data_IF_961343730126
#
_entry.id   IF_961343730126
#
_cell.length_a   1.000
_cell.length_b   1.000
_cell.length_c   1.000
_cell.angle_alpha   90.00
_cell.angle_beta   90.00
_cell.angle_gamma   90.00
#
_symmetry.space_group_name_H-M   'P 1'
#
loop_
_entity.id
_entity.type
_entity.pdbx_description
1 polymer ?
#
# COMPACT_ATOMS: atom_id res chain seq x y z
N UNK A 1 -0.27 22.57 3.72
CA UNK A 1 0.12 21.28 4.46
C UNK A 1 0.68 20.86 5.27
N UNK A 2 0.67 20.49 6.90
CA UNK A 2 1.54 20.47 7.51
C UNK A 2 2.02 19.12 8.24
N UNK A 3 3.11 19.27 8.16
CA UNK A 3 3.66 17.61 9.19
C UNK A 3 4.38 17.76 10.64
N UNK A 4 3.26 16.52 11.27
CA UNK A 4 3.91 16.59 12.23
C UNK A 4 4.93 15.88 12.40
N UNK A 5 6.23 16.55 13.29
CA UNK A 5 7.36 15.29 14.18
C UNK A 5 7.10 15.33 15.34
N UNK A 6 7.63 14.04 15.54
CA UNK A 6 7.59 14.08 16.45
C UNK A 6 8.92 14.97 17.58
N UNK A 7 8.53 15.43 18.80
CA UNK A 7 9.60 15.85 19.44
C UNK A 7 10.83 15.74 19.66
N UNK A 8 10.90 14.24 19.81
CA UNK A 8 12.38 13.97 20.60
C UNK A 8 13.58 13.79 18.89
N UNK A 9 12.34 14.06 17.36
CA UNK A 9 13.17 14.52 16.21
C UNK A 9 14.61 15.51 16.50
N UNK A 10 13.75 16.85 17.30
CA UNK A 10 14.68 17.88 17.19
C UNK A 10 16.22 17.98 18.35
N UNK A 11 15.65 17.45 19.09
CA UNK A 11 17.28 17.26 20.27
C UNK A 11 18.31 16.27 19.45
N UNK A 12 18.07 15.72 18.32
CA UNK A 12 19.12 14.31 17.96
C UNK A 12 19.29 14.90 16.10
N UNK A 13 19.71 16.45 15.83
CA UNK A 13 19.81 16.89 14.57
C UNK A 13 19.40 15.83 13.36
N UNK A 14 18.03 15.07 13.75
CA UNK A 14 17.11 14.72 12.49
C UNK A 14 16.61 15.55 11.72
N UNK A 15 15.88 16.40 12.27
CA UNK A 15 15.63 17.79 11.71
C UNK A 15 16.39 18.53 10.64
N UNK A 16 17.72 18.22 10.41
CA UNK A 16 18.64 18.92 9.28
C UNK A 16 18.25 17.20 8.24
N UNK A 17 18.39 16.85 8.88
CA UNK A 17 18.04 15.25 7.54
C UNK A 17 16.97 15.26 7.34
N UNK A 18 15.76 15.57 7.69
CA UNK A 18 14.42 15.58 7.51
C UNK A 18 14.38 17.05 6.44
N UNK A 19 14.44 17.77 7.03
CA UNK A 19 14.78 18.84 5.94
C UNK A 19 15.30 19.00 4.85
N UNK A 20 16.60 18.31 4.67
CA UNK A 20 17.33 18.29 3.53
C UNK A 20 16.90 17.49 2.71
N UNK A 21 16.03 15.99 3.42
CA UNK A 21 15.18 14.81 2.08
C UNK A 21 14.15 15.54 1.50
N UNK A 22 13.41 16.78 2.62
CA UNK A 22 12.16 17.11 2.35
C UNK A 22 12.59 18.24 1.04
N UNK A 23 13.28 18.87 1.45
CA UNK A 23 14.09 19.72 0.28
C UNK A 23 14.69 19.31 -1.15
N UNK A 24 15.39 17.90 -0.70
CA UNK A 24 15.60 16.80 -2.07
C UNK A 24 14.29 16.13 -2.97
N UNK A 25 13.36 15.84 -2.44
CA UNK A 25 12.15 15.23 -2.58
C UNK A 25 11.39 16.84 -3.33
N UNK A 26 11.54 18.31 -2.92
CA UNK A 26 10.77 19.08 -3.51
C UNK A 26 10.82 19.24 -4.88
N UNK A 27 12.44 18.48 -5.36
CA UNK A 27 12.42 18.60 -7.13
C UNK A 27 11.58 17.60 -7.58
N UNK A 28 10.72 18.12 -8.74
CA UNK A 28 9.85 17.05 -9.50
C UNK A 28 10.50 15.96 -9.86
N UNK A 29 12.14 16.23 -10.34
CA UNK A 29 13.13 14.78 -11.30
C UNK A 29 13.34 13.74 -9.84
N UNK A 30 13.90 14.52 -8.66
CA UNK A 30 14.47 13.63 -7.49
C UNK A 30 13.07 13.40 -7.07
N UNK A 31 11.94 13.77 -7.05
CA UNK A 31 10.54 13.26 -6.75
C UNK A 31 10.42 11.65 -7.30
N UNK A 32 10.26 11.77 -8.55
CA UNK A 32 9.85 11.50 -9.94
C UNK A 32 10.34 9.92 -9.26
N UNK A 33 12.00 10.16 -9.31
CA UNK A 33 13.48 9.00 -9.44
C UNK A 33 13.15 8.68 -8.27
N UNK A 34 13.01 8.87 -7.34
CA UNK A 34 12.19 8.52 -5.67
C UNK A 34 11.31 7.81 -5.67
N UNK A 35 10.38 8.07 -6.08
CA UNK A 35 8.87 7.42 -6.28
C UNK A 35 9.10 6.26 -7.50
N UNK A 36 9.80 6.22 -8.49
CA UNK A 36 10.12 5.21 -9.46
C UNK A 36 11.54 4.53 -8.97
N UNK A 37 11.66 4.79 -7.91
CA UNK A 37 13.25 4.21 -7.34
C UNK A 37 14.45 3.78 -8.10
N UNK A 38 14.65 4.52 -9.07
CA UNK A 38 15.31 5.00 -9.93
C UNK A 38 17.05 5.63 -9.51
N UNK A 39 17.12 5.14 -8.52
CA UNK A 39 18.45 5.37 -7.45
C UNK A 39 19.93 5.24 -8.27
N UNK A 40 20.26 4.38 -9.01
CA UNK A 40 21.25 4.44 -9.99
C UNK A 40 19.96 4.55 -11.22
N UNK A 41 20.80 5.29 -11.87
CA UNK A 41 20.16 5.67 -13.49
C UNK A 41 20.79 4.98 -14.15
N UNK A 42 22.11 4.59 -13.70
CA UNK A 42 22.67 3.40 -14.93
C UNK A 42 22.38 1.97 -14.57
N UNK A 43 21.02 1.59 -13.91
CA UNK A 43 20.12 0.35 -13.92
C UNK A 43 19.04 0.67 -14.57
N UNK A 44 18.39 1.70 -14.55
CA UNK A 44 16.76 1.63 -14.92
C UNK A 44 16.57 3.06 -15.55
N UNK A 45 15.33 2.86 -16.37
CA UNK A 45 15.02 3.68 -17.20
C UNK A 45 13.34 4.18 -16.78
N UNK A 46 13.42 5.01 -18.16
CA UNK A 46 11.35 5.20 -18.19
C UNK A 46 11.73 4.78 -19.73
N UNK A 47 10.39 4.24 -19.83
CA UNK A 47 9.87 3.66 -21.06
C UNK A 47 8.99 4.88 -21.71
N UNK A 48 8.59 4.34 -23.33
CA UNK A 48 7.67 5.82 -24.11
C UNK A 48 6.59 5.71 -23.55
N UNK A 49 6.09 4.83 -22.04
CA UNK A 49 4.96 5.47 -21.42
C UNK A 49 5.09 6.30 -20.26
N UNK A 50 6.30 6.54 -19.70
CA UNK A 50 6.45 7.14 -18.48
C UNK A 50 6.68 5.93 -17.37
N UNK A 51 6.81 4.36 -17.84
CA UNK A 51 6.98 3.89 -17.09
C UNK A 51 8.27 3.12 -16.37
N UNK A 52 8.95 2.74 -15.07
CA UNK A 52 10.19 2.40 -15.11
C UNK A 52 10.36 1.57 -15.63
N UNK A 53 11.47 1.04 -16.04
CA UNK A 53 11.71 -0.52 -16.40
C UNK A 53 13.13 -0.39 -16.15
N UNK A 54 13.96 -1.81 -15.34
CA UNK A 54 15.19 -2.47 -15.29
C UNK A 54 15.84 -1.94 -16.55
N UNK A 55 17.47 -1.95 -16.21
CA UNK A 55 18.04 -1.84 -17.73
C UNK A 55 19.50 -2.66 -17.21
N UNK A 56 19.55 -3.49 -16.27
CA UNK A 56 20.51 -4.19 -16.00
C UNK A 56 20.04 -5.40 -15.08
N UNK A 57 20.20 -6.71 -15.45
CA UNK A 57 20.12 -8.31 -15.13
C UNK A 57 20.24 -8.28 -13.59
N UNK A 58 19.93 -9.19 -13.02
CA UNK A 58 20.02 -9.24 -11.40
C UNK A 58 21.71 -10.07 -11.52
N UNK A 59 22.28 -10.63 -12.32
CA UNK A 59 23.25 -10.75 -12.62
C UNK A 59 24.64 -9.70 -12.59
N UNK A 60 24.64 -8.84 -13.18
CA UNK A 60 25.03 -7.48 -13.98
C UNK A 60 24.71 -6.75 -12.04
N UNK A 61 23.66 -6.45 -12.00
CA UNK A 61 23.53 -6.08 -10.59
C UNK A 61 24.88 -6.49 -9.68
N UNK A 62 24.68 -7.54 -9.35
CA UNK A 62 25.54 -8.43 -8.42
C UNK A 62 26.84 -8.36 -8.85
N UNK A 63 27.06 -8.32 -10.11
CA UNK A 63 28.17 -7.75 -10.73
C UNK A 63 29.02 -6.20 -9.97
N UNK A 64 28.26 -5.22 -10.25
CA UNK A 64 28.24 -4.25 -9.61
C UNK A 64 28.31 -4.08 -8.28
N UNK A 65 28.07 -5.20 -6.88
CA UNK A 65 28.29 -5.21 -5.96
C UNK A 65 27.43 -5.41 -4.65
N UNK A 66 25.60 -4.96 -5.98
CA UNK A 66 24.79 -5.15 -4.64
C UNK A 66 23.77 -6.33 -4.78
N UNK A 67 23.77 -6.49 -3.50
CA UNK A 67 23.85 -7.95 -2.95
C UNK A 67 22.20 -9.07 -2.96
N UNK A 68 22.80 -10.08 -3.67
CA UNK A 68 21.85 -10.87 -4.19
C UNK A 68 19.85 -10.85 -3.73
N UNK A 69 20.23 -10.99 -2.15
CA UNK A 69 18.70 -11.47 -1.53
C UNK A 69 18.24 -10.11 -0.24
N UNK A 70 18.75 -9.04 -0.43
CA UNK A 70 18.12 -7.66 0.45
C UNK A 70 17.28 -6.73 -0.59
N UNK A 71 16.29 -6.73 0.50
CA UNK A 71 14.95 -5.83 0.14
C UNK A 71 15.55 -4.01 -0.38
N UNK A 72 17.17 -3.96 -1.00
CA UNK A 72 17.58 -3.22 -1.20
C UNK A 72 17.32 -3.41 -2.69
N UNK A 73 17.57 -4.43 -3.61
CA UNK A 73 17.22 -4.84 -4.98
C UNK A 73 15.61 -4.44 -5.40
N UNK A 74 14.80 -5.00 -4.35
CA UNK A 74 13.28 -4.42 -4.44
C UNK A 74 13.08 -2.74 -4.41
N UNK A 75 13.80 -2.40 -4.61
CA UNK A 75 13.95 -0.68 -5.23
C UNK A 75 14.40 -1.04 -6.42
N UNK A 76 15.31 -0.93 -7.04
CA UNK A 76 15.49 -0.85 -8.18
C UNK A 76 14.90 -2.02 -9.49
N UNK A 77 14.43 -3.37 -8.73
CA UNK A 77 13.21 -4.24 -9.61
C UNK A 77 11.79 -4.24 -9.33
N UNK A 78 11.26 -3.49 -8.37
CA UNK A 78 10.14 -3.23 -7.68
C UNK A 78 9.27 -2.54 -8.58
N UNK A 79 9.35 -2.39 -9.84
CA UNK A 79 8.56 -1.35 -10.79
C UNK A 79 6.88 -1.44 -10.17
N UNK A 80 6.43 -0.59 -9.74
CA UNK A 80 5.23 -0.71 -9.33
C UNK A 80 3.87 -1.33 -10.61
N UNK A 81 3.74 -2.49 -10.49
CA UNK A 81 3.03 -3.53 -11.54
C UNK A 81 1.33 -1.82 -11.53
N UNK A 82 1.53 -1.06 -12.06
CA UNK A 82 0.43 -0.37 -12.35
C UNK A 82 -0.01 -0.84 -13.74
N UNK A 83 -1.41 -0.76 -13.40
CA UNK A 83 -1.97 -1.67 -14.79
C UNK A 83 -1.46 -2.94 -15.61
N UNK A 84 -2.19 -3.51 -16.26
CA UNK A 84 -2.28 -5.09 -16.99
C UNK A 84 -0.88 -5.16 -17.68
N UNK A 85 -0.40 -4.06 -18.71
CA UNK A 85 0.51 -3.93 -19.60
C UNK A 85 1.63 -4.08 -18.90
N UNK A 86 2.14 -3.40 -17.67
CA UNK A 86 2.94 -2.89 -16.96
C UNK A 86 3.54 -4.57 -16.26
N UNK A 87 2.34 -4.94 -15.52
CA UNK A 87 2.44 -6.16 -15.04
C UNK A 87 2.83 -7.46 -15.76
N UNK A 88 2.14 -7.70 -17.36
CA UNK A 88 2.21 -8.68 -17.82
C UNK A 88 3.84 -8.17 -18.40
N UNK A 89 4.31 -7.46 -18.71
CA UNK A 89 6.02 -7.19 -18.73
C UNK A 89 6.77 -7.49 -18.13
N UNK A 90 6.50 -7.06 -16.70
CA UNK A 90 7.79 -6.88 -15.70
C UNK A 90 7.41 -8.60 -15.29
N UNK A 91 6.13 -9.00 -14.91
CA UNK A 91 6.17 -10.58 -14.89
C UNK A 91 6.92 -12.08 -15.91
N UNK A 92 6.72 -11.32 -17.23
CA UNK A 92 7.39 -12.04 -18.55
C UNK A 92 8.61 -11.85 -18.48
N UNK A 93 9.17 -10.21 -17.89
CA UNK A 93 10.87 -10.61 -17.64
C UNK A 93 11.33 -11.27 -16.49
N UNK A 94 10.69 -11.51 -15.30
CA UNK A 94 10.75 -12.45 -14.48
C UNK A 94 10.96 -13.65 -14.69
N UNK A 95 10.12 -14.58 -15.52
CA UNK A 95 9.86 -15.69 -15.77
C UNK A 95 9.71 -15.83 -17.49
N UNK A 96 10.86 -15.63 -17.74
CA UNK A 96 10.76 -15.81 -19.45
C UNK A 96 10.11 -17.27 -19.89
N UNK A 97 10.39 -18.65 -19.23
CA UNK A 97 9.99 -19.90 -19.60
C UNK A 97 8.22 -20.02 -19.42
N UNK A 98 7.51 -18.50 -19.21
CA UNK A 98 6.01 -18.81 -18.53
C UNK A 98 5.35 -18.17 -20.17
N UNK A 99 4.55 -19.13 -20.36
CA UNK A 99 3.63 -18.08 -21.50
C UNK A 99 2.69 -16.71 -21.48
N UNK A 100 3.25 -15.75 -21.79
CA UNK A 100 2.68 -14.12 -21.47
C UNK A 100 1.54 -14.67 -21.27
N UNK A 101 0.27 -15.20 -22.13
CA UNK A 101 -1.11 -15.40 -21.98
C UNK A 101 -1.25 -15.99 -20.42
N UNK A 102 -0.67 -16.38 -19.69
CA UNK A 102 -0.71 -16.83 -18.35
C UNK A 102 -0.49 -15.57 -17.37
N UNK A 103 0.16 -14.52 -17.63
CA UNK A 103 0.19 -13.76 -16.99
C UNK A 103 -1.01 -12.60 -17.12
N UNK A 104 -1.17 -12.45 -18.49
CA UNK A 104 -2.43 -11.73 -18.47
C UNK A 104 -3.47 -12.41 -18.04
N UNK A 105 -3.70 -13.61 -18.12
CA UNK A 105 -5.12 -14.34 -17.74
C UNK A 105 -5.04 -14.34 -15.75
N UNK A 106 -3.91 -14.34 -15.35
CA UNK A 106 -3.27 -14.10 -13.87
C UNK A 106 -3.34 -12.68 -13.29
N UNK A 107 -3.35 -11.58 -14.26
CA UNK A 107 -4.03 -10.54 -13.99
C UNK A 107 -5.14 -10.45 -14.03
N UNK A 108 -6.03 -10.71 -15.05
CA UNK A 108 -7.56 -10.64 -14.85
C UNK A 108 -7.95 -11.21 -13.74
N UNK A 109 -7.27 -12.20 -13.27
CA UNK A 109 -7.72 -13.21 -11.88
C UNK A 109 -8.05 -12.41 -10.75
N UNK A 110 -6.28 -12.19 -10.20
CA UNK A 110 -5.94 -11.32 -9.24
C UNK A 110 -6.05 -9.98 -9.10
N UNK A 111 -6.13 -9.51 -10.49
CA UNK A 111 -5.55 -7.74 -10.07
C UNK A 111 -6.83 -7.41 -11.01
N UNK A 112 -7.42 -7.53 -11.99
CA UNK A 112 -8.76 -6.80 -12.78
C UNK A 112 -9.64 -6.43 -11.56
N UNK A 113 -10.13 -5.09 -11.57
CA UNK A 113 -10.84 -4.59 -10.50
C UNK A 113 -12.56 -5.78 -10.11
N UNK A 114 -12.50 -6.26 -10.77
CA UNK A 114 -14.09 -7.23 -10.30
C UNK A 114 -13.16 -8.63 -9.37
N UNK A 115 -12.07 -9.26 -9.75
CA UNK A 115 -11.94 -9.96 -8.94
C UNK A 115 -11.20 -10.03 -7.89
N UNK A 116 -10.74 -8.95 -7.28
CA UNK A 116 -9.88 -8.41 -6.06
C UNK A 116 -10.89 -7.45 -5.56
N UNK A 117 -11.42 -6.61 -5.67
CA UNK A 117 -12.61 -5.53 -5.37
C UNK A 117 -13.84 -5.58 -5.84
N UNK A 118 -14.85 -6.48 -5.15
CA UNK A 118 -15.98 -6.59 -5.02
C UNK A 118 -15.86 -5.59 -4.05
N UNK A 119 -16.10 -4.27 -4.52
CA UNK A 119 -16.31 -3.07 -4.06
C UNK A 119 -18.12 -3.47 -3.47
N UNK A 120 -18.31 -4.01 -2.66
CA UNK A 120 -19.58 -3.99 -2.04
C UNK A 120 -19.88 -2.58 -1.76
N UNK A 121 -20.36 -1.84 -2.85
CA UNK A 121 -20.68 -0.53 -2.99
C UNK A 121 -22.17 -0.47 -3.14
N UNK A 122 -22.25 -0.96 -2.20
CA UNK A 122 -24.27 -0.29 -1.91
C UNK A 122 -24.47 1.13 -2.75
N UNK A 123 -25.23 0.71 -3.72
CA UNK A 123 -25.08 2.14 -4.34
C UNK A 123 -25.95 2.91 -4.08
N UNK A 124 -26.52 3.21 -3.05
CA UNK A 124 -27.19 4.14 -2.57
C UNK A 124 -26.47 4.37 -0.37
N UNK A 125 -26.69 5.57 -0.35
CA UNK A 125 -26.73 5.51 1.67
C UNK A 125 -27.79 4.67 1.90
N UNK A 126 -27.41 3.81 3.10
CA UNK A 126 -28.27 3.51 4.41
C UNK A 126 -28.33 4.06 5.33
N UNK A 127 -29.31 4.45 5.83
CA UNK A 127 -30.07 5.00 7.27
C UNK A 127 -29.10 4.61 8.02
N UNK A 128 -27.91 3.33 8.50
CA UNK A 128 -26.76 3.73 9.48
C UNK A 128 -25.43 4.43 8.96
N UNK A 129 -25.16 5.18 7.75
CA UNK A 129 -24.12 6.06 7.16
C UNK A 129 -23.83 6.95 7.95
N UNK A 130 -24.89 7.39 8.77
CA UNK A 130 -24.96 8.81 9.57
C UNK A 130 -23.92 8.20 10.67
N UNK A 131 -23.56 7.07 11.50
CA UNK A 131 -22.99 6.86 12.37
C UNK A 131 -21.37 6.59 11.72
N UNK A 132 -21.17 6.07 10.43
CA UNK A 132 -19.77 5.77 10.03
C UNK A 132 -18.31 6.43 10.00
N UNK A 133 -19.34 7.86 10.12
CA UNK A 133 -17.88 9.07 10.03
C UNK A 133 -17.55 9.37 11.58
N UNK A 134 -18.13 8.58 12.66
CA UNK A 134 -17.98 8.34 13.67
C UNK A 134 -17.07 7.48 14.09
N UNK A 135 -17.47 5.99 13.88
CA UNK A 135 -16.78 4.85 13.57
C UNK A 135 -15.93 4.65 12.85
N UNK A 136 -15.58 5.16 12.10
CA UNK A 136 -14.01 4.96 11.01
C UNK A 136 -13.04 5.45 12.44
N UNK A 137 -12.98 6.78 13.17
CA UNK A 137 -12.09 7.31 13.93
C UNK A 137 -12.21 6.14 14.89
N UNK A 138 -12.91 5.40 15.79
CA UNK A 138 -12.63 4.52 16.47
C UNK A 138 -12.10 3.03 15.95
N UNK A 139 -12.44 2.84 14.72
CA UNK A 139 -11.87 1.55 14.44
C UNK A 139 -10.26 1.53 14.28
N UNK A 140 -10.33 2.60 13.68
CA UNK A 140 -8.40 3.18 13.38
C UNK A 140 -7.77 2.75 15.07
N UNK A 141 -8.38 3.62 16.00
CA UNK A 141 -8.41 3.70 17.76
C UNK A 141 -7.98 1.91 17.93
N UNK A 142 -8.94 0.98 18.05
CA UNK A 142 -9.47 -0.10 17.97
C UNK A 142 -8.29 -1.43 17.49
N UNK A 143 -7.75 -0.92 16.03
CA UNK A 143 -6.55 -1.62 15.68
C UNK A 143 -5.33 -0.92 16.41
N UNK A 144 -5.05 0.37 16.16
CA UNK A 144 -3.81 0.26 17.45
C UNK A 144 -4.13 0.44 18.72
N UNK A 145 -4.82 0.22 19.14
CA UNK A 145 -5.17 -0.37 20.91
C UNK A 145 -5.10 -1.97 20.87
N UNK A 146 -5.43 -2.75 19.81
CA UNK A 146 -5.45 -4.12 19.81
C UNK A 146 -3.78 -4.54 19.73
N UNK A 147 -3.34 -3.92 18.37
CA UNK A 147 -1.77 -4.76 18.08
C UNK A 147 -0.56 -3.56 19.22
N UNK A 148 -1.26 -2.85 19.46
CA UNK A 148 -0.40 -2.38 21.05
C UNK A 148 -0.83 -3.14 22.08
N UNK A 149 -1.26 -3.77 22.41
CA UNK A 149 -2.32 -4.53 23.51
C UNK A 149 -0.89 -4.83 24.30
N UNK A 150 -0.59 -4.40 25.88
CA UNK A 150 0.18 -4.92 26.49
C UNK A 150 0.24 -6.60 26.62
N UNK A 151 1.52 -7.06 26.97
CA UNK A 151 1.55 -8.81 26.82
C UNK A 151 1.06 -9.68 28.14
N UNK A 152 -0.07 -10.42 27.00
CA UNK A 152 -0.76 -10.84 28.37
C UNK A 152 -2.77 -10.43 28.64
N UNK A 153 -2.50 -8.66 27.83
CA UNK A 153 -3.73 -8.16 27.80
C UNK A 153 -4.16 -8.11 26.84
N UNK A 154 -4.09 -8.86 25.69
CA UNK A 154 -4.82 -9.18 24.26
C UNK A 154 -6.24 -8.56 24.15
N UNK A 155 -7.06 -9.92 25.20
CA UNK A 155 -8.07 -10.05 25.28
C UNK A 155 -9.39 -8.99 25.81
N UNK A 156 -8.66 -8.60 26.99
CA UNK A 156 -9.05 -7.00 27.29
C UNK A 156 -9.26 -6.03 26.55
N UNK A 157 -8.42 -5.51 25.79
CA UNK A 157 -7.79 -4.91 25.54
C UNK A 157 -8.58 -4.69 23.91
N UNK A 158 -9.17 -6.04 23.31
CA UNK A 158 -9.89 -6.45 22.35
C UNK A 158 -11.01 -5.85 23.01
N UNK A 159 -11.92 -6.55 24.03
CA UNK A 159 -13.42 -6.87 24.35
C UNK A 159 -13.60 -5.70 25.04
N UNK A 160 -12.89 -4.63 25.25
CA UNK A 160 -12.68 -3.04 25.65
C UNK A 160 -12.99 -2.33 24.64
N UNK A 161 -11.85 -2.10 24.06
CA UNK A 161 -12.30 -1.93 22.50
C UNK A 161 -13.11 -1.87 21.66
N UNK A 162 -13.64 -2.98 21.61
CA UNK A 162 -14.91 -3.60 20.49
C UNK A 162 -15.82 -3.21 21.25
N UNK A 163 -15.97 -3.11 22.33
CA UNK A 163 -17.52 -2.57 23.27
C UNK A 163 -17.79 -1.43 22.77
N UNK A 164 -16.93 -0.11 22.84
CA UNK A 164 -17.06 0.99 22.41
C UNK A 164 -17.36 1.12 20.80
N UNK A 165 -17.13 0.35 19.96
CA UNK A 165 -18.02 0.36 18.95
C UNK A 165 -19.16 0.14 18.45
N UNK A 166 -19.23 -1.29 19.54
CA UNK A 166 -20.97 -1.52 19.62
C UNK A 166 -21.93 -0.37 20.35
N UNK A 167 -21.37 0.26 21.43
CA UNK A 167 -21.61 1.36 22.08
C UNK A 167 -22.24 2.60 21.00
N UNK A 168 -21.23 2.98 19.60
CA UNK A 168 -21.10 3.92 18.90
C UNK A 168 -21.98 3.46 17.59
N UNK A 169 -22.95 2.20 17.64
CA UNK A 169 -23.85 1.86 16.66
C UNK A 169 -23.12 0.61 15.47
N UNK A 170 -22.31 0.05 15.74
CA UNK A 170 -21.18 -0.42 14.68
C UNK A 170 -22.34 -1.94 14.36
N UNK A 171 -23.25 -2.53 15.43
CA UNK A 171 -24.39 -3.44 14.92
C UNK A 171 -24.94 -3.36 14.22
N UNK A 172 -25.78 -1.77 14.17
CA UNK A 172 -26.80 -1.31 13.46
C UNK A 172 -26.33 -1.28 11.93
N UNK A 173 -25.16 -0.46 11.86
CA UNK A 173 -24.08 -0.82 10.78
C UNK A 173 -23.97 -1.74 9.86
N UNK A 174 -23.47 -3.03 10.89
CA UNK A 174 -23.32 -4.22 10.30
C UNK A 174 -24.50 -4.60 9.72
N UNK A 175 -25.60 -4.69 10.42
CA UNK A 175 -27.11 -5.26 10.28
C UNK A 175 -27.71 -4.45 8.91
N UNK A 176 -27.74 -3.93 8.60
CA UNK A 176 -28.17 -2.52 7.62
C UNK A 176 -27.57 -2.97 6.05
N UNK A 177 -25.86 -3.30 6.62
CA UNK A 177 -25.41 -3.70 5.34
C UNK A 177 -25.91 -5.32 4.85
N UNK A 178 -25.49 -6.21 6.47
CA UNK A 178 -26.32 -7.28 5.75
C UNK A 178 -27.85 -7.54 4.88
N UNK A 179 -28.84 -7.19 5.94
CA UNK A 179 -30.22 -6.63 5.05
C UNK A 179 -30.07 -6.19 3.62
N UNK A 180 -28.95 -5.29 3.19
CA UNK A 180 -29.15 -4.56 1.76
C UNK A 180 -28.87 -5.73 1.27
N UNK A 181 -27.57 -6.58 1.69
CA UNK A 181 -27.03 -7.82 0.83
C UNK A 181 -27.44 -9.15 0.52
N UNK A 182 -28.62 -9.36 1.64
CA UNK A 182 -29.90 -10.53 1.39
C UNK A 182 -30.38 -9.91 0.37
N UNK A 183 -30.75 -8.59 0.53
CA UNK A 183 -32.46 -8.23 -0.46
C UNK A 183 -31.90 -8.46 -1.79
N UNK A 184 -30.55 -8.07 -1.96
CA UNK A 184 -30.23 -7.31 -3.72
C UNK A 184 -28.78 -9.11 -4.36
N UNK A 185 -28.60 -9.67 -3.26
CA UNK A 185 -28.43 -10.83 -3.82
C UNK A 185 -29.00 -12.53 -3.75
#
# INVERSE_FOLDING_TARGET
RYVYVLKSAEDAGKMDAIMEFLSFMSNEDNANTFANRLWSSEAAALDETGAPYALLTKQELMDLGYAERTSDMNNIRVNFDFGKANYVKNQSASAPNVPVEFFEEKYDVTRSVDGLYHLSAIPGTLPSDTYMSGLQTLICEFALKVISAPAGQFEKVWEESYAKLVENHLEDVLNDRAAWYDANH
#
